data_IF_574042764702
#
_entry.id   IF_574042764702
#
_cell.length_a   1.000
_cell.length_b   1.000
_cell.length_c   1.000
_cell.angle_alpha   90.00
_cell.angle_beta   90.00
_cell.angle_gamma   90.00
#
_symmetry.space_group_name_H-M   'P 1'
#
loop_
_entity.id
_entity.type
_entity.pdbx_description
1 polymer ?
#
# COMPACT_ATOMS: atom_id res chain seq x y z
N UNK A 1 4.77 -9.09 -5.99
CA UNK A 1 4.62 -9.85 -7.31
C UNK A 1 5.66 -9.51 -8.40
N UNK A 2 6.49 -10.60 -8.54
CA UNK A 2 7.01 -10.41 -9.62
C UNK A 2 6.99 -10.90 -11.04
N UNK A 3 7.12 -10.03 -12.09
CA UNK A 3 6.02 -10.25 -13.39
C UNK A 3 7.14 -9.76 -14.16
N UNK A 4 7.71 -11.05 -15.00
CA UNK A 4 8.42 -11.00 -15.95
C UNK A 4 8.09 -10.40 -17.52
N UNK A 5 8.67 -9.57 -17.92
CA UNK A 5 8.73 -9.20 -19.14
C UNK A 5 8.95 -10.26 -19.97
N UNK A 6 8.51 -10.75 -21.03
CA UNK A 6 9.10 -11.78 -22.46
C UNK A 6 9.63 -10.96 -23.11
N UNK A 7 8.84 -9.35 -23.25
CA UNK A 7 9.28 -8.80 -24.81
C UNK A 7 10.68 -7.98 -24.46
N UNK A 8 10.54 -7.41 -23.13
CA UNK A 8 11.71 -6.40 -23.47
C UNK A 8 13.07 -7.24 -22.49
N UNK A 9 12.38 -7.10 -21.36
CA UNK A 9 13.59 -7.83 -20.06
C UNK A 9 14.02 -9.08 -20.08
N UNK A 10 15.24 -9.24 -20.83
CA UNK A 10 15.56 -10.55 -20.74
C UNK A 10 16.37 -10.84 -19.84
N UNK A 11 16.93 -10.21 -18.85
CA UNK A 11 17.50 -10.41 -17.85
C UNK A 11 16.95 -11.39 -16.16
N UNK A 12 15.85 -10.19 -16.33
CA UNK A 12 14.76 -10.65 -15.16
C UNK A 12 13.42 -11.32 -15.51
N UNK A 13 14.03 -13.12 -16.33
CA UNK A 13 12.73 -13.78 -16.46
C UNK A 13 12.43 -14.48 -15.57
N UNK A 14 11.64 -15.94 -15.77
CA UNK A 14 10.82 -16.68 -15.26
C UNK A 14 12.64 -17.71 -14.69
N UNK A 15 13.02 -17.70 -15.49
CA UNK A 15 14.25 -18.89 -15.48
C UNK A 15 15.34 -17.70 -14.37
N UNK A 16 15.48 -16.34 -14.06
CA UNK A 16 16.10 -15.66 -13.08
C UNK A 16 15.03 -15.74 -11.49
N UNK A 17 14.26 -15.70 -11.59
CA UNK A 17 13.62 -15.85 -10.42
C UNK A 17 13.11 -16.76 -9.75
N UNK A 18 12.68 -18.15 -10.50
CA UNK A 18 11.90 -19.14 -9.92
C UNK A 18 13.01 -20.23 -9.33
N UNK A 19 14.23 -19.81 -9.40
CA UNK A 19 14.90 -21.09 -8.35
C UNK A 19 15.31 -19.97 -7.40
N UNK A 20 15.04 -18.32 -7.38
CA UNK A 20 15.95 -17.88 -6.36
C UNK A 20 14.90 -16.98 -5.39
N UNK A 21 13.12 -17.67 -5.63
CA UNK A 21 12.89 -16.87 -4.37
C UNK A 21 12.49 -18.29 -3.43
N UNK A 22 12.49 -17.53 -2.30
CA UNK A 22 11.85 -18.07 -1.09
C UNK A 22 11.18 -17.17 -0.12
N UNK A 23 9.86 -18.20 0.01
CA UNK A 23 8.81 -17.51 0.53
C UNK A 23 9.45 -17.60 2.17
N UNK A 24 8.83 -16.16 2.74
CA UNK A 24 9.17 -15.97 4.14
C UNK A 24 8.41 -16.60 5.33
N UNK A 25 7.19 -17.38 4.71
CA UNK A 25 7.02 -18.75 5.49
C UNK A 25 6.82 -19.81 5.31
N UNK A 26 8.14 -20.10 4.61
CA UNK A 26 8.81 -21.40 4.32
C UNK A 26 10.07 -21.26 5.45
N UNK A 27 10.48 -20.13 6.31
CA UNK A 27 11.58 -19.88 7.34
C UNK A 27 10.88 -18.96 7.84
N UNK A 28 12.17 -19.25 9.50
CA UNK A 28 11.96 -18.29 10.49
C UNK A 28 11.57 -16.60 10.57
N UNK A 29 10.58 -16.10 10.19
CA UNK A 29 10.68 -14.53 10.45
C UNK A 29 9.24 -14.35 11.25
N UNK A 30 9.16 -13.40 12.32
CA UNK A 30 8.84 -12.59 12.84
C UNK A 30 8.43 -11.31 11.79
N UNK A 31 7.24 -11.39 11.25
CA UNK A 31 6.25 -10.40 10.87
C UNK A 31 6.34 -8.71 11.25
N UNK A 32 6.55 -8.57 12.64
CA UNK A 32 5.65 -7.67 13.73
C UNK A 32 7.42 -7.02 14.14
N UNK A 33 8.61 -7.76 13.96
CA UNK A 33 10.10 -7.15 13.63
C UNK A 33 10.50 -6.26 12.42
N UNK A 34 10.27 -5.11 12.71
CA UNK A 34 11.16 -4.22 11.37
C UNK A 34 12.11 -4.04 11.01
N UNK A 35 13.01 -4.77 11.75
CA UNK A 35 14.34 -4.35 11.65
C UNK A 35 14.68 -5.66 10.27
N UNK A 36 14.12 -6.74 11.26
CA UNK A 36 14.55 -8.07 10.31
C UNK A 36 13.82 -8.31 9.35
N UNK A 37 12.68 -7.74 9.09
CA UNK A 37 11.82 -7.40 7.92
C UNK A 37 12.90 -6.99 7.03
N UNK A 38 13.24 -5.37 7.37
CA UNK A 38 14.31 -4.84 6.27
C UNK A 38 15.05 -5.59 5.80
N UNK A 39 16.09 -6.45 6.53
CA UNK A 39 17.77 -7.28 6.13
C UNK A 39 17.07 -7.88 5.46
N UNK A 40 15.51 -8.97 5.30
CA UNK A 40 15.19 -9.83 4.91
C UNK A 40 14.78 -9.31 3.51
N UNK A 41 14.45 -8.16 3.07
CA UNK A 41 13.84 -7.45 1.86
C UNK A 41 15.01 -6.45 1.00
N UNK A 42 16.02 -6.41 1.67
CA UNK A 42 17.22 -5.63 0.80
C UNK A 42 18.17 -7.30 0.36
N UNK A 43 18.02 -8.62 0.55
CA UNK A 43 18.84 -9.62 -0.13
C UNK A 43 17.90 -10.00 -1.41
N UNK A 44 19.29 -9.73 -2.40
CA UNK A 44 18.64 -9.88 -3.30
C UNK A 44 20.47 -10.59 -4.17
N UNK A 45 20.36 -11.26 -5.66
CA UNK A 45 20.69 -12.33 -5.83
C UNK A 45 20.40 -13.64 -5.95
N UNK A 46 21.11 -14.65 -5.03
CA UNK A 46 20.98 -15.70 -4.94
C UNK A 46 19.41 -16.27 -4.46
N UNK A 47 19.10 -15.44 -2.91
CA UNK A 47 17.89 -15.53 -2.50
C UNK A 47 16.82 -14.28 -2.49
N UNK A 48 15.91 -14.67 -3.13
CA UNK A 48 14.89 -13.26 -3.28
C UNK A 48 13.80 -13.37 -2.38
N UNK A 49 13.43 -13.28 -1.22
CA UNK A 49 12.32 -13.32 -0.56
C UNK A 49 11.26 -12.89 -0.90
N UNK A 50 10.15 -13.59 -0.68
CA UNK A 50 8.40 -13.38 -0.61
C UNK A 50 7.68 -13.72 0.14
N UNK A 51 6.61 -12.92 0.22
CA UNK A 51 5.53 -13.25 1.83
C UNK A 51 5.52 -11.75 2.34
N UNK A 52 4.81 -11.58 3.47
CA UNK A 52 4.92 -10.56 4.68
C UNK A 52 6.24 -10.42 5.33
N UNK A 53 7.06 -9.73 4.76
CA UNK A 53 7.81 -8.86 5.36
C UNK A 53 7.71 -8.23 6.99
N UNK A 54 6.98 -7.43 6.90
CA UNK A 54 6.09 -6.88 8.21
C UNK A 54 4.76 -6.54 7.95
N UNK A 55 3.89 -6.44 9.50
CA UNK A 55 2.65 -5.96 9.14
C UNK A 55 3.01 -5.06 10.80
N UNK A 56 2.26 -4.58 11.13
CA UNK A 56 1.91 -4.04 12.17
C UNK A 56 0.62 -3.06 12.45
N UNK A 57 -0.53 -3.19 13.86
CA UNK A 57 -1.51 -2.53 13.92
C UNK A 57 -0.88 -0.86 14.84
N UNK A 58 0.22 -0.93 14.97
CA UNK A 58 0.42 0.36 15.94
C UNK A 58 0.21 1.62 15.59
N UNK A 59 0.09 2.03 14.38
CA UNK A 59 -0.51 3.50 13.70
C UNK A 59 -1.90 3.17 13.38
N UNK A 60 -2.41 4.20 13.40
CA UNK A 60 -3.23 4.42 13.17
C UNK A 60 -3.58 5.22 11.60
N UNK A 61 -4.41 4.74 10.51
CA UNK A 61 -4.69 4.90 9.02
C UNK A 61 -4.62 6.36 8.93
N UNK A 62 -4.48 7.00 7.86
CA UNK A 62 -4.63 8.35 7.36
C UNK A 62 -6.25 8.43 7.78
N UNK A 63 -7.62 7.61 7.66
CA UNK A 63 -8.71 7.96 7.84
C UNK A 63 -8.69 8.49 9.36
N UNK A 64 -8.19 6.83 10.20
CA UNK A 64 -8.37 7.12 11.61
C UNK A 64 -7.56 8.89 12.25
N UNK A 65 -7.07 9.10 11.48
CA UNK A 65 -6.19 10.35 11.94
C UNK A 65 -6.45 11.68 11.82
N UNK A 66 -8.03 11.46 11.31
CA UNK A 66 -8.32 12.71 11.00
C UNK A 66 -9.96 12.72 11.64
N UNK A 67 -10.20 13.67 12.44
CA UNK A 67 -10.94 13.98 13.96
C UNK A 67 -12.37 13.80 13.13
N UNK A 68 -12.48 14.72 12.04
CA UNK A 68 -13.61 15.26 11.28
C UNK A 68 -14.16 14.54 10.75
N UNK A 69 -13.80 13.18 10.30
CA UNK A 69 -14.02 11.60 9.82
C UNK A 69 -14.98 11.03 10.67
N UNK A 70 -14.15 10.88 12.16
CA UNK A 70 -15.06 10.24 13.31
C UNK A 70 -16.44 10.47 13.27
N UNK A 71 -16.80 11.33 12.85
CA UNK A 71 -18.74 11.42 12.80
C UNK A 71 -19.29 12.13 11.36
N UNK A 72 -20.27 11.01 11.24
CA UNK A 72 -20.68 11.08 9.54
C UNK A 72 -19.97 10.94 8.31
N UNK A 73 -19.09 10.31 8.93
CA UNK A 73 -17.95 9.28 7.56
C UNK A 73 -17.73 10.02 6.48
N UNK A 74 -17.54 9.36 5.58
CA UNK A 74 -16.88 10.24 4.00
C UNK A 74 -17.41 11.11 3.55
N UNK A 75 -16.62 12.16 3.75
CA UNK A 75 -17.58 13.57 3.44
C UNK A 75 -18.34 13.41 2.14
N UNK A 76 -18.00 12.44 0.58
CA UNK A 76 -18.54 12.33 0.02
C UNK A 76 -19.93 11.86 -0.21
N UNK A 77 -20.28 11.00 1.30
CA UNK A 77 -21.89 11.01 1.39
C UNK A 77 -22.71 11.45 2.54
N UNK A 78 -21.88 12.93 2.47
CA UNK A 78 -22.70 13.79 3.84
C UNK A 78 -23.99 14.60 3.12
N UNK A 79 -24.72 15.17 3.97
CA UNK A 79 -25.31 16.13 3.10
C UNK A 79 -24.11 17.80 2.30
N UNK A 80 -24.23 18.64 2.01
CA UNK A 80 -23.46 19.16 1.60
C UNK A 80 -23.87 20.77 2.81
N UNK A 81 -25.17 20.40 3.24
CA UNK A 81 -25.71 21.90 4.34
C UNK A 81 -25.66 23.10 3.53
N UNK A 82 -25.80 23.15 2.24
CA UNK A 82 -25.79 24.37 1.18
C UNK A 82 -27.11 24.43 0.33
N UNK A 83 -27.75 25.78 0.96
CA UNK A 83 -28.78 26.05 0.09
C UNK A 83 -29.09 25.96 -1.49
N UNK A 84 -29.88 26.16 -2.34
CA UNK A 84 -29.35 26.38 -3.79
C UNK A 84 -29.45 27.65 -4.03
N UNK A 85 -29.26 28.53 -3.41
CA UNK A 85 -28.98 29.84 -3.33
C UNK A 85 -27.26 29.99 -2.95
N UNK A 86 -27.11 29.75 -1.99
CA UNK A 86 -25.85 29.37 -1.38
C UNK A 86 -24.64 28.76 -2.72
N UNK A 87 -25.29 27.75 -2.98
CA UNK A 87 -24.74 27.14 -4.24
C UNK A 87 -24.66 27.80 -5.50
N UNK A 88 -25.40 28.28 -6.10
CA UNK A 88 -25.39 29.34 -6.95
C UNK A 88 -24.57 30.12 -6.98
N UNK A 89 -24.31 30.87 -5.74
CA UNK A 89 -23.76 32.19 -5.83
C UNK A 89 -21.91 31.52 -5.56
N UNK A 90 -21.46 30.07 -4.89
CA UNK A 90 -20.69 29.92 -5.32
C UNK A 90 -19.69 29.50 -6.60
N UNK A 91 -20.79 29.13 -7.30
CA UNK A 91 -20.67 28.65 -9.32
C UNK A 91 -20.32 29.72 -9.64
N UNK A 92 -21.29 30.74 -9.35
CA UNK A 92 -21.14 32.18 -10.44
C UNK A 92 -19.58 32.74 -10.11
N UNK A 93 -19.14 32.65 -8.77
CA UNK A 93 -17.54 33.08 -8.36
C UNK A 93 -16.92 32.32 -8.76
N UNK A 94 -16.65 31.28 -9.31
CA UNK A 94 -15.75 30.21 -10.18
C UNK A 94 -15.63 30.28 -11.69
N UNK A 95 -16.36 30.95 -11.88
CA UNK A 95 -16.48 31.07 -13.51
C UNK A 95 -15.92 32.97 -13.70
#
# INVERSE_FOLDING_TARGET
>A
VFSPCVTFNKVNTYQFFRPRVQPLEDIEHDPSDWKAGIEKAMLWGDVIHTGVFFETKTRLTLGEQEPVLDEGGPLAFRELGLSSEQTERIIARMM
#
